data_IF_677405385375
#
_entry.id   IF_677405385375
#
_cell.length_a   1.000
_cell.length_b   1.000
_cell.length_c   1.000
_cell.angle_alpha   90.00
_cell.angle_beta   90.00
_cell.angle_gamma   90.00
#
_symmetry.space_group_name_H-M   'P 1'
#
loop_
_entity.id
_entity.type
_entity.pdbx_description
1 polymer ?
#
# COMPACT_ATOMS: atom_id res chain seq x y z
N UNK A 1 2.65 -0.76 -8.88
CA UNK A 1 1.80 -0.76 -7.16
C UNK A 1 2.24 0.43 -6.55
N UNK A 2 1.98 0.96 -5.34
CA UNK A 2 2.76 1.92 -4.55
C UNK A 2 3.65 1.74 -4.02
N UNK A 3 4.25 3.09 -4.03
CA UNK A 3 5.87 3.33 -3.67
C UNK A 3 5.59 2.62 -1.84
N UNK A 4 6.64 2.65 -1.31
CA UNK A 4 6.96 1.86 0.12
C UNK A 4 6.30 2.74 1.05
N UNK A 5 6.48 4.40 0.78
CA UNK A 5 6.43 5.05 1.82
C UNK A 5 4.70 5.50 1.29
N UNK A 6 3.98 5.16 0.33
CA UNK A 6 2.59 5.29 0.86
C UNK A 6 2.06 4.59 1.25
N UNK A 7 2.76 2.64 1.17
CA UNK A 7 2.52 1.62 2.47
C UNK A 7 1.98 1.97 3.44
N UNK A 8 3.43 2.32 3.88
CA UNK A 8 3.67 2.52 5.46
C UNK A 8 2.65 4.09 5.84
N UNK A 9 2.40 5.18 5.05
CA UNK A 9 1.87 5.86 5.39
C UNK A 9 0.45 5.52 5.41
N UNK A 10 -0.45 4.77 4.78
CA UNK A 10 -1.05 3.85 4.42
C UNK A 10 -1.60 3.14 5.74
N UNK A 11 -0.59 2.17 6.42
CA UNK A 11 -0.92 1.32 7.19
C UNK A 11 -0.64 2.01 8.85
N UNK A 12 0.01 3.10 8.61
CA UNK A 12 -0.37 3.79 10.20
C UNK A 12 -1.30 4.78 10.16
N UNK A 13 -1.96 4.94 8.96
CA UNK A 13 -3.52 5.57 9.07
C UNK A 13 -4.23 4.56 9.25
N UNK A 14 -4.16 3.81 8.85
CA UNK A 14 -5.24 2.62 9.22
C UNK A 14 -5.10 1.76 10.68
N UNK A 15 -3.98 1.42 11.23
CA UNK A 15 -3.41 1.42 12.24
C UNK A 15 -4.40 2.95 13.54
N UNK A 16 -4.26 3.80 12.62
CA UNK A 16 -4.90 4.89 13.78
C UNK A 16 -6.61 4.81 13.95
N UNK A 17 -7.12 4.36 12.84
CA UNK A 17 -8.13 4.23 12.34
C UNK A 17 -8.84 2.92 13.39
N UNK A 18 -8.27 2.13 13.15
CA UNK A 18 -8.81 0.56 13.85
C UNK A 18 -8.54 1.27 15.21
N UNK A 19 -7.55 1.61 15.82
CA UNK A 19 -7.10 1.68 17.04
C UNK A 19 -8.20 2.98 17.94
N UNK A 20 -8.93 3.85 17.42
CA UNK A 20 -9.12 4.79 17.77
C UNK A 20 -10.77 4.90 17.56
N UNK A 21 -11.38 4.45 16.27
CA UNK A 21 -12.56 3.66 15.91
C UNK A 21 -12.93 2.26 16.41
N UNK A 22 -12.67 1.61 16.31
CA UNK A 22 -13.02 0.28 16.70
C UNK A 22 -12.32 -0.29 17.84
N UNK A 23 -11.98 0.45 18.55
CA UNK A 23 -11.49 0.08 20.42
C UNK A 23 -11.95 -0.67 20.87
N UNK A 24 -13.36 -0.46 20.97
CA UNK A 24 -14.28 -1.28 21.99
C UNK A 24 -15.00 -2.99 21.07
N UNK A 25 -13.69 -3.72 20.22
CA UNK A 25 -14.13 -4.61 19.31
C UNK A 25 -12.71 -5.47 18.98
N UNK A 26 -12.84 -6.13 18.56
CA UNK A 26 -11.82 -7.33 18.38
C UNK A 26 -10.48 -6.39 17.24
N UNK A 27 -10.43 -4.96 17.41
CA UNK A 27 -9.20 -4.30 16.77
C UNK A 27 -8.26 -4.45 16.04
N UNK A 28 -7.13 -5.63 16.91
CA UNK A 28 -6.48 -5.82 16.03
C UNK A 28 -6.51 -7.04 15.55
N UNK A 29 -7.72 -7.81 15.00
CA UNK A 29 -7.58 -8.45 13.80
C UNK A 29 -7.74 -7.87 12.24
N UNK A 30 -7.93 -5.97 12.73
CA UNK A 30 -7.87 -5.23 11.29
C UNK A 30 -6.42 -5.14 11.27
N UNK A 31 -5.45 -4.72 12.69
CA UNK A 31 -4.18 -4.68 12.62
C UNK A 31 -3.27 -6.02 11.63
N UNK A 32 -4.02 -7.09 12.53
CA UNK A 32 -3.54 -8.60 11.51
C UNK A 32 -3.73 -8.94 10.59
N UNK A 33 -4.65 -8.32 9.98
CA UNK A 33 -5.28 -8.01 8.58
C UNK A 33 -4.45 -7.28 7.54
N UNK A 34 -4.22 -6.11 8.22
CA UNK A 34 -2.60 -5.07 7.61
C UNK A 34 -1.56 -5.69 7.40
N UNK A 35 -1.01 -6.43 8.22
CA UNK A 35 0.26 -6.92 8.25
C UNK A 35 0.12 -8.14 7.76
N UNK A 36 -0.65 -8.79 7.34
CA UNK A 36 -1.07 -10.00 5.95
C UNK A 36 -1.14 -9.34 4.96
N UNK A 37 -1.23 -8.12 4.20
CA UNK A 37 -0.79 -8.06 2.94
C UNK A 37 0.15 -6.71 2.78
N UNK A 38 0.70 -6.22 3.92
CA UNK A 38 2.09 -5.21 3.56
C UNK A 38 3.11 -6.02 4.05
N UNK A 39 2.97 -7.63 4.92
CA UNK A 39 4.55 -8.24 4.89
C UNK A 39 4.78 -9.18 3.13
N UNK A 40 3.60 -9.95 2.50
CA UNK A 40 4.00 -10.20 1.60
C UNK A 40 4.39 -9.36 0.62
N UNK A 41 4.42 -8.11 0.19
CA UNK A 41 4.01 -7.10 -0.59
C UNK A 41 5.73 -6.30 -0.09
N UNK A 42 6.31 -6.47 0.78
CA UNK A 42 7.42 -5.78 1.21
C UNK A 42 8.62 -7.06 1.11
N UNK A 43 7.95 -8.46 0.71
CA UNK A 43 8.91 -9.41 -0.09
C UNK A 43 9.07 -9.82 -1.07
N UNK A 44 10.11 -10.40 -1.40
CA UNK A 44 10.54 -10.68 -2.82
C UNK A 44 9.01 -11.44 -3.84
N UNK A 45 7.94 -12.26 -3.29
CA UNK A 45 7.55 -13.19 -3.61
C UNK A 45 5.90 -12.13 -4.23
N UNK A 46 5.61 -11.20 -3.16
CA UNK A 46 4.60 -10.18 -3.31
C UNK A 46 4.92 -9.00 -3.77
N UNK A 47 6.11 -8.38 -4.23
CA UNK A 47 6.23 -7.09 -4.60
C UNK A 47 5.51 -6.96 -5.77
N UNK A 48 4.96 -5.75 -5.34
CA UNK A 48 4.31 -4.85 -6.55
C UNK A 48 2.57 -5.26 -6.81
N UNK A 49 2.29 -6.27 -5.59
CA UNK A 49 0.85 -6.54 -5.32
C UNK A 49 0.03 -6.69 -4.12
N UNK A 50 0.35 -5.33 -3.56
CA UNK A 50 -0.22 -4.72 -2.52
C UNK A 50 -1.86 -4.53 -2.11
N UNK A 51 -2.25 -3.71 -3.20
CA UNK A 51 -3.30 -3.24 -3.91
C UNK A 51 -4.19 -5.06 -4.06
N UNK A 52 -3.76 -5.77 -4.37
CA UNK A 52 -4.65 -6.93 -4.49
C UNK A 52 -4.78 -7.35 -3.17
N UNK A 53 -3.38 -7.53 -2.57
CA UNK A 53 -3.62 -8.43 -1.07
C UNK A 53 -4.40 -7.51 -0.23
N UNK A 54 -4.05 -6.51 -0.32
CA UNK A 54 -5.52 -5.59 0.64
C UNK A 54 -7.01 -5.40 0.14
N UNK A 55 -7.14 -5.45 -0.88
CA UNK A 55 -8.36 -5.85 -1.49
C UNK A 55 -9.10 -7.36 -0.84
N UNK A 56 -7.97 -8.57 -1.81
CA UNK A 56 -8.94 -9.74 -0.95
C UNK A 56 -8.59 -9.65 0.59
N UNK A 57 -7.77 -9.40 1.54
CA UNK A 57 -7.70 -9.20 2.88
C UNK A 57 -9.07 -8.61 3.31
N UNK A 58 -9.05 -7.50 3.01
CA UNK A 58 -9.93 -6.44 3.50
C UNK A 58 -11.38 -7.51 3.19
N UNK A 59 -12.04 -7.66 1.84
CA UNK A 59 -13.25 -8.75 1.47
C UNK A 59 -12.96 -9.34 2.42
N UNK A 60 -11.93 -10.45 2.47
CA UNK A 60 -12.27 -11.47 3.07
C UNK A 60 -12.67 -11.48 4.84
N UNK A 61 -11.92 -10.40 5.01
CA UNK A 61 -11.99 -9.56 6.66
C UNK A 61 -13.77 -9.44 6.90
N UNK A 62 -14.19 -8.12 6.03
CA UNK A 62 -15.41 -7.53 6.33
C UNK A 62 -16.27 -8.82 5.77
N UNK A 63 -16.09 -9.48 4.86
CA UNK A 63 -17.70 -10.92 5.07
C UNK A 63 -17.33 -11.48 6.50
N UNK A 64 -16.29 -11.97 6.93
CA UNK A 64 -16.60 -12.81 7.67
C UNK A 64 -16.71 -12.19 9.04
N UNK A 65 -16.74 -10.38 9.61
CA UNK A 65 -17.21 -10.05 10.74
C UNK A 65 -19.01 -9.75 10.67
N UNK A 66 -19.00 -9.32 9.41
CA UNK A 66 -20.35 -8.69 9.02
C UNK A 66 -21.46 -10.60 8.92
N UNK A 67 -20.63 -11.63 8.81
CA UNK A 67 -21.68 -13.19 8.91
C UNK A 67 -21.30 -13.46 10.11
N UNK A 68 -20.13 -13.14 10.93
CA UNK A 68 -20.26 -13.28 12.54
C UNK A 68 -19.74 -12.15 13.23
N UNK A 69 -20.96 -11.42 13.27
CA UNK A 69 -20.71 -10.15 14.04
C UNK A 69 -20.50 -9.91 15.72
N UNK A 70 -20.66 -11.50 16.48
CA UNK A 70 -20.62 -11.85 17.65
C UNK A 70 -18.87 -12.42 17.94
N UNK A 71 -18.28 -12.56 16.82
CA UNK A 71 -16.53 -12.54 17.03
C UNK A 71 -15.98 -11.11 17.75
N UNK A 72 -16.70 -10.30 16.81
CA UNK A 72 -16.12 -9.24 16.79
C UNK A 72 -16.68 -8.18 18.30
N UNK A 73 -17.90 -8.39 18.61
CA UNK A 73 -18.71 -8.13 19.73
C UNK A 73 -18.54 -8.43 21.11
N UNK A 74 -18.75 -10.18 21.05
CA UNK A 74 -19.25 -10.25 22.53
C UNK A 74 -17.90 -11.78 22.44
N UNK A 75 -17.37 -11.89 21.43
CA UNK A 75 -16.88 -13.41 21.73
C UNK A 75 -15.07 -13.13 22.71
N UNK A 76 -14.50 -13.99 23.01
CA UNK A 76 -13.57 -14.27 23.88
C UNK A 76 -12.35 -13.51 23.08
N UNK A 77 -12.31 -13.19 21.81
CA UNK A 77 -11.43 -12.65 21.08
C UNK A 77 -11.93 -11.00 20.97
N UNK A 78 -12.76 -10.38 21.47
CA UNK A 78 -13.37 -9.05 21.46
C UNK A 78 -12.88 -8.60 22.61
N UNK A 79 -11.20 -8.14 22.58
CA UNK A 79 -10.13 -7.64 23.44
C UNK A 79 -10.75 -5.61 22.91
N UNK A 80 -10.98 -5.12 24.11
CA UNK A 80 -10.92 -3.71 23.98
C UNK A 80 -9.49 -2.60 23.95
N UNK A 81 -8.65 -1.99 23.15
CA UNK A 81 -8.00 -0.93 23.69
C UNK A 81 -7.66 -0.40 24.80
N UNK A 82 -6.76 0.27 25.34
CA UNK A 82 -6.80 0.69 26.67
C UNK A 82 -7.17 1.72 26.00
N UNK A 83 -7.46 2.19 25.29
CA UNK A 83 -8.02 3.70 24.95
C UNK A 83 -7.48 4.85 25.62
N UNK A 84 -5.88 4.86 26.34
CA UNK A 84 -5.30 5.59 26.13
C UNK A 84 -4.52 6.69 25.73
N UNK A 85 -5.04 8.08 26.28
CA UNK A 85 -5.05 9.53 25.81
C UNK A 85 -3.67 9.54 24.93
N UNK A 86 -2.33 9.07 25.56
CA UNK A 86 -1.40 9.11 24.86
C UNK A 86 -0.89 8.59 23.65
N UNK A 87 -1.40 7.36 23.94
CA UNK A 87 -1.22 6.53 22.86
C UNK A 87 -2.47 6.71 21.24
N UNK A 88 -3.37 7.07 21.82
CA UNK A 88 -4.30 7.75 20.98
C UNK A 88 -3.49 9.17 20.13
N UNK A 89 -3.07 10.06 20.65
CA UNK A 89 -2.42 11.07 20.04
C UNK A 89 -1.30 10.79 19.30
N UNK A 90 -0.22 9.65 20.03
CA UNK A 90 0.79 9.55 19.30
C UNK A 90 0.46 8.45 17.83
N UNK A 91 -0.21 7.93 17.79
CA UNK A 91 -0.74 7.03 16.38
C UNK A 91 -1.32 8.09 15.51
N UNK A 92 -2.04 8.70 15.96
CA UNK A 92 -2.97 9.40 15.14
C UNK A 92 -1.93 10.83 14.51
N UNK A 93 -0.77 11.59 15.33
CA UNK A 93 -0.24 12.01 14.93
C UNK A 93 1.18 11.06 14.27
N UNK A 94 1.18 10.38 14.43
CA UNK A 94 2.62 9.42 12.84
C UNK A 94 1.80 9.31 12.36
N UNK A 95 0.68 9.36 12.10
CA UNK A 95 -0.13 9.00 10.90
C UNK A 95 -0.45 10.15 10.20
N UNK A 96 -0.51 11.34 10.24
CA UNK A 96 -1.02 12.79 10.15
C UNK A 96 0.32 12.98 9.50
N UNK A 97 1.48 13.22 10.65
CA UNK A 97 3.43 13.16 9.35
C UNK A 97 3.31 12.67 8.73
N UNK A 98 3.03 11.32 8.56
CA UNK A 98 3.47 10.33 7.61
C UNK A 98 2.39 10.59 6.40
N UNK A 99 1.10 11.14 6.42
CA UNK A 99 1.07 11.25 5.36
C UNK A 99 1.07 12.69 4.67
N UNK A 100 1.21 13.53 5.33
CA UNK A 100 1.67 15.02 5.17
C UNK A 100 2.67 14.76 4.37
N UNK A 101 3.80 14.16 5.07
CA UNK A 101 4.79 13.85 4.18
C UNK A 101 4.76 13.46 2.84
N UNK A 102 4.25 12.12 2.30
CA UNK A 102 3.82 11.62 1.75
C UNK A 102 3.23 12.15 0.39
N UNK A 103 2.35 12.54 1.08
CA UNK A 103 1.87 14.08 0.00
C UNK A 103 2.35 14.97 -0.45
N UNK A 104 3.09 16.07 0.46
CA UNK A 104 4.27 16.67 -0.23
C UNK A 104 5.44 16.17 -1.24
N UNK A 105 5.93 15.14 -0.61
CA UNK A 105 6.45 14.16 -1.42
C UNK A 105 6.31 14.12 -2.71
N UNK A 106 4.87 13.20 -2.54
CA UNK A 106 4.39 13.33 -3.74
C UNK A 106 4.11 14.54 -4.69
N UNK A 107 3.39 15.29 -4.54
CA UNK A 107 3.07 16.91 -5.25
C UNK A 107 4.38 17.60 -5.47
N UNK A 108 5.69 17.31 -4.80
CA UNK A 108 6.74 17.95 -5.32
C UNK A 108 7.45 16.94 -6.11
N UNK A 109 7.21 15.57 -6.45
CA UNK A 109 7.87 15.07 -7.65
C UNK A 109 7.13 15.18 -8.80
N UNK A 110 5.41 15.54 -8.95
CA UNK A 110 4.90 15.80 -9.96
C UNK A 110 5.12 17.67 -10.35
N UNK A 111 5.10 18.81 -9.67
CA UNK A 111 5.22 19.82 -10.04
C UNK A 111 7.13 19.84 -10.55
N UNK A 112 7.92 19.03 -9.66
CA UNK A 112 9.28 18.93 -10.30
C UNK A 112 9.13 18.58 -11.62
N UNK A 113 9.41 17.26 -11.74
CA UNK A 113 8.96 16.83 -12.85
C UNK A 113 8.27 17.31 -14.44
N UNK A 114 7.14 17.51 -13.48
CA UNK A 114 6.29 18.49 -14.96
C UNK A 114 5.19 17.12 -15.52
N UNK A 115 5.17 16.06 -15.00
CA UNK A 115 4.30 15.19 -14.68
C UNK A 115 2.84 15.17 -14.91
N UNK A 116 1.65 14.53 -15.75
CA UNK A 116 0.71 15.05 -15.57
C UNK A 116 0.31 13.30 -14.48
N UNK A 117 -0.30 13.34 -13.86
CA UNK A 117 0.14 12.28 -12.97
C UNK A 117 -1.27 11.42 -13.54
N UNK A 118 -2.26 12.03 -14.16
CA UNK A 118 -3.14 11.24 -15.38
C UNK A 118 -3.26 10.89 -16.55
N UNK A 119 -2.27 10.75 -16.76
CA UNK A 119 -1.40 10.34 -18.41
C UNK A 119 -0.12 9.97 -18.36
N UNK A 120 0.71 10.64 -17.38
CA UNK A 120 1.68 10.20 -17.58
C UNK A 120 2.09 9.20 -15.92
N UNK A 121 3.52 8.41 -15.92
CA UNK A 121 3.98 7.64 -14.77
C UNK A 121 5.23 8.47 -14.30
N UNK A 122 4.61 8.68 -13.11
CA UNK A 122 5.14 10.11 -12.05
C UNK A 122 6.49 9.39 -11.56
N UNK A 123 6.23 7.96 -11.35
CA UNK A 123 7.54 7.19 -10.46
C UNK A 123 8.44 6.66 -11.67
N UNK A 124 8.19 6.47 -13.09
CA UNK A 124 8.92 6.12 -13.63
C UNK A 124 10.32 6.05 -13.49
N UNK A 125 10.90 6.96 -13.44
CA UNK A 125 12.45 7.06 -13.19
C UNK A 125 13.07 6.93 -11.91
N UNK A 126 12.15 5.81 -10.86
CA UNK A 126 12.77 5.16 -9.86
C UNK A 126 13.62 4.16 -10.12
N UNK A 127 14.58 4.36 -9.76
CA UNK A 127 15.69 2.13 -9.90
C UNK A 127 14.56 1.57 -9.85
N UNK A 128 13.97 1.18 -8.64
CA UNK A 128 12.85 -0.27 -8.38
C UNK A 128 12.13 0.01 -9.50
N UNK A 129 11.24 0.94 -10.22
CA UNK A 129 10.40 1.12 -11.39
C UNK A 129 10.56 0.20 -12.19
N UNK A 130 11.48 0.37 -13.16
CA UNK A 130 11.87 -0.52 -14.06
C UNK A 130 11.80 -1.97 -13.94
N UNK A 131 12.44 -2.40 -12.82
CA UNK A 131 13.37 -3.89 -11.69
C UNK A 131 11.47 -4.28 -11.87
N UNK A 132 10.93 -3.62 -11.15
CA UNK A 132 9.39 -4.08 -10.63
C UNK A 132 9.13 -4.61 -12.48
N UNK A 133 8.61 -3.95 -13.71
CA UNK A 133 7.95 -4.06 -14.45
C UNK A 133 8.40 -4.84 -15.17
N UNK A 134 9.92 -5.17 -15.51
CA UNK A 134 10.55 -6.05 -15.47
C UNK A 134 10.09 -7.31 -15.54
N UNK A 135 10.32 -7.40 -13.92
CA UNK A 135 10.01 -8.79 -13.39
C UNK A 135 8.61 -9.07 -12.90
N UNK A 136 8.07 -8.14 -13.11
CA UNK A 136 6.38 -8.34 -12.49
C UNK A 136 5.23 -8.62 -13.76
N UNK A 137 5.85 -7.78 -14.88
CA UNK A 137 4.21 -7.33 -15.93
C UNK A 137 4.88 -8.34 -16.82
N UNK A 138 3.50 -8.82 -17.86
CA UNK A 138 3.44 -9.36 -19.04
C UNK A 138 4.02 -8.43 -20.12
N UNK A 139 4.35 -9.33 -21.11
CA UNK A 139 5.15 -8.63 -22.28
C UNK A 139 4.34 -7.65 -23.21
N UNK A 140 2.90 -7.74 -22.64
CA UNK A 140 1.79 -6.90 -23.05
C UNK A 140 1.76 -5.49 -22.49
N UNK A 141 1.77 -5.80 -21.26
CA UNK A 141 2.14 -4.57 -20.35
C UNK A 141 3.15 -3.52 -20.59
N UNK A 142 4.36 -4.48 -20.48
CA UNK A 142 5.83 -3.73 -20.65
C UNK A 142 5.56 -2.83 -21.90
N UNK A 143 4.71 -3.26 -22.70
CA UNK A 143 4.66 -2.69 -24.32
C UNK A 143 4.36 -1.61 -24.14
N UNK A 144 2.80 -1.41 -23.43
CA UNK A 144 1.62 -0.63 -23.40
C UNK A 144 2.35 0.57 -22.15
N UNK A 145 2.97 0.28 -21.45
CA UNK A 145 4.15 1.14 -20.41
C UNK A 145 5.24 1.95 -21.11
N UNK A 146 5.54 1.23 -22.28
CA UNK A 146 6.57 2.01 -22.73
C UNK A 146 6.63 2.63 -23.68
N UNK A 147 5.00 2.42 -23.95
CA UNK A 147 4.68 3.50 -25.45
C UNK A 147 3.83 4.78 -24.76
N UNK A 148 3.66 4.38 -23.57
CA UNK A 148 2.93 5.50 -22.40
C UNK A 148 4.27 6.61 -21.69
N UNK A 149 5.40 5.95 -21.70
CA UNK A 149 6.88 6.98 -21.56
C UNK A 149 7.48 7.09 -22.99
N UNK A 150 6.82 6.83 -24.02
CA UNK A 150 7.13 7.40 -24.90
C UNK A 150 8.53 6.85 -25.46
N UNK A 151 9.33 5.23 -24.94
CA UNK A 151 9.83 4.73 -25.00
C UNK A 151 9.74 3.55 -25.54
N UNK A 152 11.12 2.50 -25.66
CA UNK A 152 10.51 1.28 -26.31
C UNK A 152 11.23 -0.14 -25.23
N UNK A 153 10.58 -0.75 -24.78
CA UNK A 153 11.25 -1.34 -23.63
C UNK A 153 11.90 -1.75 -23.54
N UNK A 154 12.70 -2.09 -24.20
CA UNK A 154 14.36 -2.20 -23.90
C UNK A 154 14.87 -0.72 -23.31
N UNK A 155 14.70 0.47 -23.93
CA UNK A 155 15.42 1.87 -23.59
C UNK A 155 14.89 1.87 -22.03
N UNK A 156 13.83 1.33 -21.76
CA UNK A 156 13.13 1.56 -20.45
C UNK A 156 13.63 0.40 -19.69
N UNK A 157 14.36 -0.57 -19.88
CA UNK A 157 14.85 -1.33 -19.15
C UNK A 157 14.35 -2.36 -18.61
N UNK A 158 13.13 -2.65 -19.12
CA UNK A 158 11.76 -3.70 -19.17
C UNK A 158 12.24 -4.83 -19.71
N UNK A 159 12.92 -5.11 -20.11
CA UNK A 159 13.25 -6.59 -20.89
C UNK A 159 15.24 -6.78 -20.24
N UNK A 160 15.18 -7.58 -20.06
CA UNK A 160 17.01 -8.09 -19.77
C UNK A 160 17.56 -7.44 -20.69
N UNK A 161 18.94 -7.22 -20.74
CA UNK A 161 19.91 -6.72 -21.90
C UNK A 161 20.31 -8.34 -22.01
N UNK A 162 19.70 -8.33 -23.14
CA UNK A 162 20.22 -10.04 -24.11
C UNK A 162 22.15 -10.25 -24.02
N UNK A 163 22.31 -11.26 -22.78
CA UNK A 163 23.66 -11.37 -22.43
C UNK A 163 24.11 -11.80 -23.76
N UNK A 164 24.69 -11.09 -24.97
CA UNK A 164 25.80 -11.79 -25.79
C UNK A 164 26.97 -12.12 -24.93
#
# INVERSE_FOLDING_TARGET
DLTIGWIIAYDLWNLAYVYNCLADRAWYSGVALLASCTIPALMKLGRGAWIQYRAYTLTLWSAAVLTFPHFMQDSMFAHRSSHNPWALFIVSAAALIANVWMFVSHVRVIVTKRRNPFTQEVHADEATYASWVRDLASDEDKELIAARLGTTPQEAGFVAADSR
#
